data_IF_361268892214
#
_entry.id   IF_361268892214
#
_cell.length_a   1.000
_cell.length_b   1.000
_cell.length_c   1.000
_cell.angle_alpha   90.00
_cell.angle_beta   90.00
_cell.angle_gamma   90.00
#
_symmetry.space_group_name_H-M   'P 1'
#
loop_
_entity.id
_entity.type
_entity.pdbx_description
1 polymer ?
#
# COMPACT_ATOMS: atom_id res chain seq x y z
N UNK A 1 0.63 19.87 23.27
CA UNK A 1 -0.09 18.45 23.23
C UNK A 1 1.35 17.82 23.15
N UNK A 2 1.37 16.92 24.21
CA UNK A 2 2.42 15.58 24.22
C UNK A 2 2.12 14.74 23.13
N UNK A 3 3.11 13.79 22.67
CA UNK A 3 3.26 12.97 21.68
C UNK A 3 2.34 11.52 22.13
N UNK A 4 2.11 11.12 23.67
CA UNK A 4 1.46 10.14 24.30
C UNK A 4 -0.14 10.80 24.65
N UNK A 5 -0.64 11.81 24.45
CA UNK A 5 -1.73 12.42 24.62
C UNK A 5 -2.46 12.09 23.04
N UNK A 6 -1.80 12.50 22.06
CA UNK A 6 -2.36 12.31 20.60
C UNK A 6 -2.77 11.33 20.31
N UNK A 7 -1.86 10.23 20.59
CA UNK A 7 -1.82 8.74 20.31
C UNK A 7 -3.45 8.02 20.76
N UNK A 8 -3.58 8.70 22.32
CA UNK A 8 -4.20 8.06 22.87
C UNK A 8 -5.94 8.39 22.23
N UNK A 9 -5.69 9.76 21.99
CA UNK A 9 -6.85 10.18 21.16
C UNK A 9 -7.51 9.95 19.73
N UNK A 10 -6.10 9.16 19.16
CA UNK A 10 -6.21 8.85 17.55
C UNK A 10 -6.99 7.41 18.12
N UNK A 11 -6.49 6.66 18.80
CA UNK A 11 -6.39 5.49 19.29
C UNK A 11 -8.53 5.37 19.69
N UNK A 12 -8.62 6.17 20.49
CA UNK A 12 -10.32 6.48 20.91
C UNK A 12 -11.20 6.85 19.64
N UNK A 13 -10.68 7.66 18.71
CA UNK A 13 -11.59 7.36 17.23
C UNK A 13 -11.26 6.79 16.09
N UNK A 14 -10.56 6.03 15.94
CA UNK A 14 -9.73 5.23 14.92
C UNK A 14 -9.81 3.74 14.89
N UNK A 15 -9.88 3.77 16.27
CA UNK A 15 -9.27 1.78 16.50
C UNK A 15 -8.43 1.02 16.75
N UNK A 16 -7.27 2.02 16.10
CA UNK A 16 -5.61 2.31 14.90
C UNK A 16 -4.45 2.72 15.97
N UNK A 17 -3.34 2.27 15.69
CA UNK A 17 -2.35 3.08 16.38
C UNK A 17 -2.00 4.12 14.92
N UNK A 18 -1.66 5.29 15.28
CA UNK A 18 -1.32 6.23 13.93
C UNK A 18 -0.58 5.49 12.67
N UNK A 19 0.47 4.49 13.57
CA UNK A 19 1.31 3.63 12.52
C UNK A 19 0.58 2.72 11.94
N UNK A 20 -0.51 1.92 11.99
CA UNK A 20 -1.39 0.58 11.57
C UNK A 20 -2.16 1.65 10.38
N UNK A 21 -2.73 2.88 10.73
CA UNK A 21 -3.36 3.61 10.06
C UNK A 21 -2.45 4.24 8.41
N UNK A 22 -1.21 4.93 9.20
CA UNK A 22 -0.40 5.24 8.18
C UNK A 22 0.51 3.90 7.16
N UNK A 23 0.54 2.81 7.57
CA UNK A 23 0.41 1.50 6.97
C UNK A 23 -0.49 1.31 6.05
N UNK A 24 -2.04 1.05 6.54
CA UNK A 24 -3.33 1.24 5.85
C UNK A 24 -3.23 2.44 4.32
N UNK A 25 -2.88 3.39 4.56
CA UNK A 25 -2.89 4.67 3.82
C UNK A 25 -2.03 4.78 2.83
N UNK A 26 -0.88 3.92 2.95
CA UNK A 26 0.56 3.89 2.08
C UNK A 26 0.23 2.51 1.20
N UNK A 27 -0.23 1.51 1.74
CA UNK A 27 -0.66 0.20 0.70
C UNK A 27 -2.41 0.60 0.08
N UNK A 28 -3.06 2.02 0.50
CA UNK A 28 -4.05 1.97 -0.55
C UNK A 28 -3.84 2.85 -1.62
N UNK A 29 -2.65 4.14 -1.67
CA UNK A 29 -2.08 4.59 -2.23
C UNK A 29 -1.21 3.75 -3.48
N UNK A 30 -0.19 2.56 -2.75
CA UNK A 30 0.05 1.54 -3.74
C UNK A 30 -0.64 0.94 -4.75
N UNK A 31 -1.90 0.78 -4.29
CA UNK A 31 -2.92 0.27 -5.36
C UNK A 31 -3.04 1.10 -6.59
N UNK A 32 -2.76 1.96 -6.61
CA UNK A 32 -3.27 3.26 -7.49
C UNK A 32 -1.76 3.28 -8.57
N UNK A 33 -0.85 3.11 -8.00
CA UNK A 33 0.41 3.22 -8.67
C UNK A 33 0.70 1.51 -9.29
N UNK A 34 0.56 0.31 -8.74
CA UNK A 34 0.69 -0.54 -9.59
C UNK A 34 -0.10 -0.53 -10.78
N UNK A 35 -1.25 0.13 -11.34
CA UNK A 35 -1.92 0.14 -12.19
C UNK A 35 -1.10 0.51 -13.37
N UNK A 36 -0.24 1.52 -13.39
CA UNK A 36 0.67 2.02 -14.37
C UNK A 36 2.19 1.00 -14.76
N UNK A 37 1.98 0.89 -16.21
CA UNK A 37 2.47 -0.25 -16.79
C UNK A 37 4.25 0.29 -16.52
N UNK A 38 4.66 1.61 -16.00
CA UNK A 38 6.17 1.56 -16.05
C UNK A 38 6.91 1.50 -14.29
N UNK A 39 5.96 1.76 -13.52
CA UNK A 39 6.64 1.34 -12.32
C UNK A 39 7.14 0.27 -11.65
N UNK A 40 8.29 0.25 -10.74
CA UNK A 40 8.95 -0.76 -10.24
C UNK A 40 8.09 -1.14 -8.92
N UNK A 41 8.31 -2.12 -8.51
CA UNK A 41 8.00 -2.44 -6.77
C UNK A 41 8.75 -1.29 -5.99
N UNK A 42 10.45 -1.32 -6.29
CA UNK A 42 10.95 -0.40 -5.81
C UNK A 42 10.44 1.19 -5.71
N UNK A 43 10.25 1.45 -6.91
CA UNK A 43 9.65 3.03 -6.90
C UNK A 43 8.33 2.89 -6.30
N UNK A 44 7.49 2.21 -6.26
CA UNK A 44 6.30 2.50 -5.71
C UNK A 44 6.32 1.83 -4.26
N UNK A 45 7.06 1.38 -3.76
CA UNK A 45 7.44 1.47 -2.17
C UNK A 45 8.17 2.93 -1.62
N UNK A 46 9.21 3.03 -2.65
CA UNK A 46 9.90 4.70 -2.18
C UNK A 46 8.50 5.45 -2.67
N UNK A 47 7.54 5.67 -3.25
CA UNK A 47 7.26 6.86 -3.76
C UNK A 47 6.08 6.56 -2.56
N UNK A 48 5.47 5.40 -2.36
CA UNK A 48 4.71 5.88 -0.73
C UNK A 48 5.03 5.90 0.49
N UNK A 49 6.31 5.82 0.49
CA UNK A 49 6.87 6.70 1.77
C UNK A 49 7.81 5.29 2.68
N UNK A 50 7.85 4.11 2.34
CA UNK A 50 8.44 2.84 2.84
C UNK A 50 9.83 2.85 2.46
N UNK A 51 10.56 3.21 3.78
CA UNK A 51 12.19 3.46 3.74
C UNK A 51 12.94 1.89 2.97
N UNK A 52 12.09 0.50 3.27
CA UNK A 52 13.02 -0.79 2.42
C UNK A 52 11.57 -1.32 1.92
N UNK A 53 12.19 -2.28 0.63
CA UNK A 53 11.16 -2.55 -0.32
C UNK A 53 10.35 -3.80 0.32
N UNK A 54 11.32 -4.60 1.13
CA UNK A 54 10.95 -6.02 1.60
C UNK A 54 9.98 -5.88 3.26
N UNK A 55 9.97 -4.56 3.46
CA UNK A 55 9.23 -4.08 4.86
C UNK A 55 7.95 -3.45 3.80
N UNK A 56 7.74 -2.96 2.60
CA UNK A 56 6.66 -2.81 2.03
C UNK A 56 5.87 -3.89 1.52
N UNK A 57 6.63 -5.10 0.75
CA UNK A 57 6.07 -6.04 0.17
C UNK A 57 5.27 -7.03 1.71
N UNK A 58 6.34 -7.12 2.54
CA UNK A 58 5.32 -7.31 3.73
C UNK A 58 4.20 -7.34 4.51
N UNK A 59 4.67 -5.97 4.43
CA UNK A 59 2.95 -5.03 4.39
C UNK A 59 1.76 -4.65 3.70
N UNK A 60 2.60 -5.12 2.49
CA UNK A 60 1.33 -5.08 1.73
C UNK A 60 0.83 -6.80 1.39
N UNK A 61 1.65 -7.65 1.44
CA UNK A 61 1.26 -8.99 1.58
C UNK A 61 0.37 -9.37 2.82
N UNK A 62 0.40 -8.35 4.08
CA UNK A 62 -0.47 -8.91 5.36
C UNK A 62 -1.83 -8.26 5.00
N UNK A 63 -1.57 -7.54 4.39
CA UNK A 63 -3.40 -6.64 4.03
C UNK A 63 -3.96 -7.15 2.38
N UNK A 64 -3.05 -6.97 1.27
CA UNK A 64 -3.63 -7.87 0.42
C UNK A 64 -3.71 -9.44 0.35
N UNK A 65 -3.04 -9.87 1.08
CA UNK A 65 -3.11 -11.47 0.58
C UNK A 65 -2.09 -12.07 -0.55
N UNK A 66 -1.60 -11.07 -0.96
CA UNK A 66 -0.81 -11.31 -2.14
C UNK A 66 0.13 -10.05 -2.21
N UNK A 67 1.41 -10.28 -2.95
CA UNK A 67 2.75 -9.79 -3.24
C UNK A 67 2.48 -8.66 -4.35
N UNK A 68 3.08 -7.16 -4.07
CA UNK A 68 2.35 -6.27 -4.90
C UNK A 68 2.97 -6.85 -6.59
N UNK A 69 3.41 -7.42 -6.59
CA UNK A 69 4.40 -8.15 -8.04
C UNK A 69 2.96 -8.53 -8.35
N UNK A 70 2.27 -10.03 -7.96
CA UNK A 70 1.25 -10.78 -8.48
C UNK A 70 0.11 -10.04 -8.51
N UNK A 71 -0.29 -8.46 -7.58
CA UNK A 71 -1.51 -8.15 -8.16
C UNK A 71 -1.14 -7.26 -9.21
N UNK A 72 0.34 -6.27 -9.48
CA UNK A 72 0.19 -5.53 -10.64
C UNK A 72 0.24 -6.78 -11.83
N UNK A 73 0.47 -8.14 -11.95
CA UNK A 73 0.47 -9.55 -13.08
C UNK A 73 -1.17 -9.62 -12.95
N UNK A 74 -2.21 -9.66 -11.94
CA UNK A 74 -3.39 -9.17 -12.21
C UNK A 74 -3.94 -8.17 -12.79
N UNK A 75 -3.66 -7.03 -12.22
CA UNK A 75 -4.02 -5.92 -13.13
C UNK A 75 -3.65 -6.04 -14.84
N UNK A 76 -2.51 -6.18 -15.08
CA UNK A 76 -2.58 -5.95 -16.63
C UNK A 76 -3.39 -7.38 -17.50
N UNK A 77 -3.18 -8.68 -16.55
CA UNK A 77 -4.03 -9.74 -17.11
C UNK A 77 -5.57 -9.24 -17.61
N UNK A 78 -5.84 -8.55 -16.49
CA UNK A 78 -7.58 -8.32 -16.92
C UNK A 78 -7.24 -6.96 -17.91
N UNK A 79 -6.73 -5.77 -17.91
CA UNK A 79 -6.67 -5.11 -19.13
C UNK A 79 -6.21 -5.77 -20.72
N UNK A 80 -5.71 -6.45 -20.70
CA UNK A 80 -4.93 -6.83 -22.04
C UNK A 80 -6.70 -7.78 -22.63
N UNK A 81 -7.69 -7.69 -21.85
CA UNK A 81 -9.05 -8.46 -22.38
C UNK A 81 -10.14 -7.50 -22.60
N UNK A 82 -10.22 -6.13 -22.81
CA UNK A 82 -10.80 -5.10 -22.76
C UNK A 82 -10.21 -4.81 -24.85
N UNK A 83 -9.26 -5.21 -25.30
CA UNK A 83 -9.42 -4.26 -26.17
C UNK A 83 -9.76 -5.39 -27.55
N UNK A 84 -10.62 -6.30 -27.42
CA UNK A 84 -11.16 -7.23 -28.29
C UNK A 84 -13.05 -7.13 -28.65
N UNK A 85 -13.10 -5.55 -28.00
CA UNK A 85 -14.93 -5.30 -28.54
C UNK A 85 -14.58 -4.35 -29.53
#
# INVERSE_FOLDING_TARGET
MSVGHCGRLFMQVLQTTPYEYLINYRIKKSLELLGKEKTTISQIALEVGFNDVSHFIQSFKKRMSITPKQYQKQLFSHQNNIQDI
#
